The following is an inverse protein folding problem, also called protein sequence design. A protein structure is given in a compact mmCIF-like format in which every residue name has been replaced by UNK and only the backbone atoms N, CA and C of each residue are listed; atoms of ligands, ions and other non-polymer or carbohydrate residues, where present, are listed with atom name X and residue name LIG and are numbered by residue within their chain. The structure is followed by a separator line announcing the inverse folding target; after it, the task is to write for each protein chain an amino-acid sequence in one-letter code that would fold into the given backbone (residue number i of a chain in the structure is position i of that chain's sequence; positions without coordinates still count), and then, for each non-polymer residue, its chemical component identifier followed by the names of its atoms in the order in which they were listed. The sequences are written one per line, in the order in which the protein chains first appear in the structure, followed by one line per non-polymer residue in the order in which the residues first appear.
data_IF_872191332019
#
_entry.id   IF_872191332019
#
_cell.length_a   1.000
_cell.length_b   1.000
_cell.length_c   1.000
_cell.angle_alpha   90.00
_cell.angle_beta   90.00
_cell.angle_gamma   90.00
#
_symmetry.space_group_name_H-M   'P 1'
#
loop_
_entity.id
_entity.type
_entity.pdbx_description
1 polymer ?
#
# COMPACT_ATOMS: atom_id res chain seq x y z
N UNK A 1 15.04 -50.51 -48.87
CA UNK A 1 14.09 -51.12 -47.21
C UNK A 1 14.91 -50.45 -46.20
N UNK A 2 15.83 -49.07 -46.32
CA UNK A 2 15.92 -47.96 -45.15
C UNK A 2 14.66 -47.32 -44.62
N UNK A 3 13.91 -47.06 -45.02
CA UNK A 3 13.03 -45.60 -44.74
C UNK A 3 12.28 -46.26 -43.65
N UNK A 4 12.43 -47.69 -43.61
CA UNK A 4 10.99 -48.21 -42.50
C UNK A 4 11.85 -48.47 -40.78
N UNK A 5 13.23 -48.69 -40.91
CA UNK A 5 14.21 -48.67 -40.20
C UNK A 5 14.14 -47.75 -39.02
N UNK A 6 14.02 -46.06 -39.57
CA UNK A 6 14.36 -44.88 -38.70
C UNK A 6 13.06 -44.79 -38.14
N UNK A 7 11.80 -44.95 -38.68
CA UNK A 7 10.59 -44.94 -38.35
C UNK A 7 10.29 -45.73 -36.90
N UNK A 8 10.72 -46.70 -36.80
CA UNK A 8 10.66 -47.74 -35.53
C UNK A 8 11.75 -47.04 -34.53
N UNK A 9 12.71 -46.50 -35.14
CA UNK A 9 14.13 -45.85 -33.55
C UNK A 9 13.19 -44.12 -33.17
N UNK A 10 12.92 -43.57 -34.00
CA UNK A 10 11.87 -42.60 -33.38
C UNK A 10 10.79 -43.00 -32.15
N UNK A 11 10.17 -43.71 -32.66
CA UNK A 11 8.76 -44.15 -31.29
C UNK A 11 9.38 -44.66 -30.22
N UNK A 12 10.03 -45.78 -30.56
CA UNK A 12 11.34 -45.94 -29.15
C UNK A 12 11.81 -45.13 -28.18
N UNK A 13 12.05 -44.09 -28.35
CA UNK A 13 13.19 -43.35 -27.90
C UNK A 13 11.24 -41.78 -27.50
N UNK A 14 10.70 -41.63 -27.81
CA UNK A 14 9.25 -41.28 -27.38
C UNK A 14 9.27 -41.74 -26.49
N UNK A 15 9.01 -43.01 -26.69
CA UNK A 15 8.28 -43.63 -24.99
C UNK A 15 9.51 -43.78 -24.30
N UNK A 16 10.70 -43.52 -23.87
CA UNK A 16 11.56 -43.88 -23.01
C UNK A 16 11.59 -42.53 -22.62
N UNK A 17 11.58 -41.00 -23.13
CA UNK A 17 11.48 -39.70 -22.49
C UNK A 17 9.88 -39.87 -21.94
N UNK A 18 8.75 -40.59 -22.54
CA UNK A 18 7.51 -40.40 -21.64
C UNK A 18 7.51 -40.79 -20.58
N UNK A 19 8.44 -42.18 -20.46
CA UNK A 19 8.10 -42.78 -19.24
C UNK A 19 9.36 -42.32 -17.78
N UNK A 20 10.18 -41.45 -18.42
CA UNK A 20 11.09 -40.54 -17.69
C UNK A 20 10.47 -39.61 -17.03
N UNK A 21 9.90 -38.81 -17.89
CA UNK A 21 8.69 -37.43 -17.02
C UNK A 21 7.37 -38.11 -16.75
N UNK A 22 7.33 -39.30 -16.88
CA UNK A 22 6.05 -39.99 -15.84
C UNK A 22 6.10 -40.17 -14.51
N UNK A 23 7.72 -40.06 -13.95
CA UNK A 23 7.11 -39.84 -12.55
C UNK A 23 7.23 -38.39 -12.55
N UNK A 24 6.34 -38.65 -12.33
CA UNK A 24 5.29 -37.53 -11.78
C UNK A 24 5.53 -37.45 -10.03
N UNK A 25 6.60 -36.21 -9.70
CA UNK A 25 6.93 -35.68 -8.37
C UNK A 25 5.91 -35.71 -8.04
N UNK A 26 5.14 -37.00 -6.73
CA UNK A 26 4.25 -37.18 -6.24
C UNK A 26 5.03 -36.10 -5.13
N UNK A 27 4.82 -34.71 -5.26
CA UNK A 27 4.97 -34.14 -3.70
C UNK A 27 3.86 -34.86 -2.64
N UNK A 28 5.07 -35.39 -1.83
CA UNK A 28 4.02 -35.58 -0.76
C UNK A 28 3.05 -34.85 -0.26
N UNK A 29 1.65 -35.01 -0.37
CA UNK A 29 0.86 -34.62 0.09
C UNK A 29 0.53 -34.04 1.30
N UNK A 30 1.22 -32.88 1.65
CA UNK A 30 1.26 -31.64 2.82
C UNK A 30 0.13 -32.08 3.50
N UNK A 31 0.23 -31.80 4.57
CA UNK A 31 -0.50 -31.90 6.05
C UNK A 31 -2.56 -30.65 4.94
N UNK A 32 -3.03 -31.68 5.47
CA UNK A 32 -4.13 -30.99 4.54
C UNK A 32 -5.13 -29.60 5.62
N UNK A 33 -5.45 -28.72 5.26
CA UNK A 33 -6.61 -28.10 5.91
C UNK A 33 -7.68 -28.02 5.25
N UNK A 34 -8.80 -27.67 6.40
CA UNK A 34 -10.23 -27.57 5.73
C UNK A 34 -10.37 -25.88 5.10
N UNK A 35 -9.30 -24.88 5.15
CA UNK A 35 -9.14 -23.64 4.64
C UNK A 35 -8.73 -23.73 3.40
N UNK A 36 -10.62 -23.28 2.40
CA UNK A 36 -10.27 -23.21 0.72
C UNK A 36 -11.19 -21.91 0.32
N UNK A 37 -11.36 -20.98 1.50
CA UNK A 37 -11.62 -19.43 0.61
C UNK A 37 -10.71 -18.95 1.70
N UNK A 38 -10.71 -17.33 0.85
CA UNK A 38 -10.69 -16.30 0.87
C UNK A 38 -11.05 -15.26 0.82
N UNK A 39 -11.60 -14.58 1.84
CA UNK A 39 -11.67 -13.06 1.73
C UNK A 39 -10.68 -11.83 2.80
N UNK A 40 -10.82 -10.41 1.59
CA UNK A 40 -10.17 -9.83 2.05
C UNK A 40 -11.18 -8.48 2.23
N UNK A 41 -11.50 -7.65 3.03
CA UNK A 41 -11.96 -6.27 3.89
C UNK A 41 -11.27 -5.58 3.86
N UNK A 42 -11.31 -4.62 3.33
CA UNK A 42 -10.77 -3.19 3.67
C UNK A 42 -11.30 -2.01 4.90
N UNK A 43 -10.60 -1.20 5.37
CA UNK A 43 -11.85 -0.19 5.77
C UNK A 43 -12.37 0.82 5.31
N UNK A 44 -11.33 0.98 3.90
CA UNK A 44 -11.87 2.35 2.59
C UNK A 44 -11.53 1.79 1.49
N UNK A 45 -12.25 2.23 0.79
CA UNK A 45 -12.01 1.81 -0.93
C UNK A 45 -11.09 3.02 -1.78
N UNK A 46 -10.85 4.20 -1.09
CA UNK A 46 -9.60 5.30 -1.77
C UNK A 46 -9.17 5.65 -0.50
N UNK A 47 -7.96 5.89 -1.20
CA UNK A 47 -6.95 6.58 0.04
C UNK A 47 -6.82 7.91 -0.63
N UNK A 48 -6.93 8.58 0.33
CA UNK A 48 -7.02 10.22 0.29
C UNK A 48 -5.21 10.61 0.39
N UNK A 49 -5.26 12.29 0.22
CA UNK A 49 -4.09 13.09 0.44
C UNK A 49 -3.85 12.65 1.97
N UNK A 50 -4.71 12.76 2.60
CA UNK A 50 -4.68 13.16 4.09
C UNK A 50 -4.81 11.92 4.91
N UNK A 51 -5.42 10.67 4.23
CA UNK A 51 -5.23 9.27 5.26
C UNK A 51 -4.41 8.02 4.15
N UNK A 52 -3.42 8.39 5.11
CA UNK A 52 -2.30 7.15 3.47
C UNK A 52 -2.25 5.94 4.06
N UNK A 53 -3.22 5.55 5.02
CA UNK A 53 -3.19 3.96 5.89
C UNK A 53 -4.32 3.19 5.04
N UNK A 54 -4.62 2.21 4.32
CA UNK A 54 -5.05 1.23 4.38
C UNK A 54 -5.52 0.13 5.29
N UNK A 55 -5.95 -0.45 5.97
CA UNK A 55 -6.51 -1.11 6.65
C UNK A 55 -6.79 -2.81 6.17
N UNK A 56 -6.41 -3.85 6.77
CA UNK A 56 -6.37 -4.68 5.53
C UNK A 56 -7.04 -5.86 6.64
N UNK A 57 -8.39 -6.99 6.31
CA UNK A 57 -8.89 -7.97 7.02
C UNK A 57 -8.88 -8.99 6.63
N UNK A 58 -7.94 -9.66 6.61
CA UNK A 58 -7.77 -11.03 5.92
C UNK A 58 -8.53 -12.44 6.82
N UNK A 59 -9.50 -12.91 6.05
CA UNK A 59 -10.18 -14.47 6.32
C UNK A 59 -9.87 -15.31 5.37
N UNK A 60 -9.20 -16.31 6.17
CA UNK A 60 -9.21 -17.66 5.62
C UNK A 60 -11.02 -18.57 6.00
N UNK A 61 -11.50 -18.99 4.94
CA UNK A 61 -13.19 -19.29 5.16
C UNK A 61 -12.97 -20.93 4.86
N UNK A 62 -13.92 -21.52 5.28
CA UNK A 62 -14.10 -22.74 5.01
C UNK A 62 -15.05 -23.33 3.70
N UNK A 63 -15.49 -24.77 3.66
CA UNK A 63 -16.12 -25.16 2.38
C UNK A 63 -17.61 -24.08 2.45
N UNK A 64 -18.24 -23.43 3.96
CA UNK A 64 -19.48 -22.89 3.89
C UNK A 64 -19.42 -21.54 3.90
N UNK A 65 -18.17 -21.16 3.39
CA UNK A 65 -17.69 -19.57 3.87
C UNK A 65 -18.13 -18.83 4.91
N UNK A 66 -17.59 -19.67 6.28
CA UNK A 66 -17.53 -19.28 7.55
C UNK A 66 -15.84 -18.89 7.55
N UNK A 67 -15.48 -17.98 8.37
CA UNK A 67 -14.39 -18.09 9.16
C UNK A 67 -13.82 -19.11 9.74
N UNK A 68 -12.56 -20.18 8.73
CA UNK A 68 -12.13 -21.30 9.21
C UNK A 68 -11.17 -21.29 10.65
N UNK A 69 -11.52 -21.60 11.95
CA UNK A 69 -11.03 -21.78 13.16
C UNK A 69 -10.10 -22.80 12.75
N UNK A 70 -10.34 -23.87 12.58
CA UNK A 70 -9.80 -24.95 12.45
C UNK A 70 -9.24 -25.45 11.62
N UNK A 71 -8.37 -24.44 10.50
CA UNK A 71 -8.09 -24.68 9.28
C UNK A 71 -6.43 -25.29 9.43
N UNK A 72 -5.92 -25.16 10.80
CA UNK A 72 -4.69 -25.39 11.02
C UNK A 72 -4.79 -26.79 11.85
N UNK A 73 -5.71 -27.18 12.11
CA UNK A 73 -6.36 -28.65 12.22
C UNK A 73 -4.92 -29.52 11.91
N UNK A 74 -5.27 -29.42 10.90
CA UNK A 74 -3.83 -30.96 9.77
C UNK A 74 -3.08 -30.70 10.37
N UNK A 75 -2.20 -29.44 10.75
CA UNK A 75 -0.92 -29.45 10.67
C UNK A 75 -0.06 -28.62 9.93
N UNK A 76 -1.25 -27.88 9.52
CA UNK A 76 -0.33 -26.66 8.42
C UNK A 76 -0.94 -25.53 8.88
N UNK A 77 0.29 -24.37 9.12
CA UNK A 77 -0.14 -23.08 9.30
C UNK A 77 -0.78 -22.47 8.22
N UNK A 78 -1.60 -21.62 8.16
CA UNK A 78 -2.25 -20.53 6.88
C UNK A 78 -1.79 -19.75 7.12
N UNK A 79 -1.02 -18.90 5.67
CA UNK A 79 -0.47 -17.61 5.84
C UNK A 79 -1.17 -16.93 4.25
N UNK A 80 -1.32 -15.47 4.91
CA UNK A 80 -1.47 -14.72 3.42
C UNK A 80 -0.22 -14.26 3.38
N UNK A 81 0.00 -14.28 1.60
CA UNK A 81 1.20 -13.34 1.07
C UNK A 81 0.40 -11.90 0.58
N UNK A 82 0.71 -10.79 0.82
CA UNK A 82 0.18 -9.46 0.39
C UNK A 82 1.04 -8.76 -0.02
N UNK A 83 0.59 -8.36 -1.39
CA UNK A 83 0.92 -7.84 -2.19
C UNK A 83 0.78 -6.35 -2.16
N UNK A 84 1.37 -5.14 -2.77
CA UNK A 84 0.67 -3.81 -2.84
C UNK A 84 1.86 -3.20 -4.15
N UNK A 85 1.34 -2.72 -5.30
CA UNK A 85 1.94 -1.74 -6.59
C UNK A 85 2.97 -0.64 -5.68
N UNK A 86 1.70 0.27 -5.20
CA UNK A 86 2.10 1.74 -5.05
C UNK A 86 2.24 1.91 -3.43
N UNK A 87 2.01 1.36 -2.72
CA UNK A 87 2.18 1.21 -1.28
C UNK A 87 3.19 0.28 -0.39
N UNK A 88 3.25 0.71 0.83
CA UNK A 88 4.28 -0.47 1.21
C UNK A 88 3.16 -1.76 2.40
N UNK A 89 3.16 -2.45 2.42
CA UNK A 89 2.27 -3.44 3.28
C UNK A 89 3.43 -3.21 4.77
N UNK A 90 2.72 -2.99 5.39
CA UNK A 90 3.44 -3.37 7.26
C UNK A 90 2.48 -4.56 8.13
N UNK A 91 3.00 -5.30 8.89
CA UNK A 91 2.90 -6.25 9.39
C UNK A 91 3.56 -7.79 8.66
N UNK A 92 3.09 -8.95 9.52
CA UNK A 92 3.42 -10.23 9.16
C UNK A 92 5.63 -10.14 9.02
N UNK A 93 6.14 -11.45 8.32
CA UNK A 93 6.96 -11.26 8.10
C UNK A 93 7.58 -11.21 6.87
N UNK A 94 8.79 -10.62 6.81
CA UNK A 94 9.40 -10.73 5.21
C UNK A 94 9.69 -12.13 4.65
N UNK A 95 9.65 -13.63 5.24
CA UNK A 95 10.03 -14.69 4.62
C UNK A 95 8.41 -16.05 5.52
N UNK A 96 8.28 -16.36 4.88
CA UNK A 96 7.37 -17.52 5.25
C UNK A 96 7.92 -18.46 6.46
N UNK A 97 7.88 -17.80 7.58
CA UNK A 97 8.32 -18.78 8.88
C UNK A 97 9.07 -17.67 10.12
N UNK A 98 9.33 -16.57 10.31
CA UNK A 98 10.04 -15.68 10.80
C UNK A 98 8.34 -14.32 11.11
N UNK A 99 7.96 -14.39 12.22
CA UNK A 99 7.43 -12.68 13.02
C UNK A 99 8.80 -12.14 13.18
N UNK A 100 9.20 -10.93 12.57
CA UNK A 100 10.47 -10.20 12.98
C UNK A 100 9.55 -8.50 13.05
N UNK A 101 10.74 -7.52 13.52
CA UNK A 101 10.26 -5.74 13.53
C UNK A 101 11.36 -5.83 12.74
N UNK A 102 11.28 -4.25 12.13
CA UNK A 102 12.47 -3.53 11.28
C UNK A 102 12.35 -3.51 9.83
N UNK A 103 12.13 -2.22 9.23
CA UNK A 103 11.76 -1.88 8.13
C UNK A 103 13.02 -2.49 6.90
N UNK A 104 12.25 -2.85 5.61
CA UNK A 104 13.11 -2.86 4.29
C UNK A 104 11.83 -3.28 3.25
N UNK A 105 12.23 -2.72 2.20
CA UNK A 105 11.36 -2.89 0.79
C UNK A 105 11.39 -4.17 0.31
N UNK A 106 10.17 -4.56 -0.29
CA UNK A 106 9.64 -5.82 -0.91
C UNK A 106 8.56 -5.93 -0.63
N UNK A 107 7.37 -5.74 -1.91
CA UNK A 107 6.31 -5.26 -1.84
C UNK A 107 5.57 -6.35 -0.85
N UNK A 108 5.74 -7.53 -1.09
CA UNK A 108 5.02 -9.09 -0.34
C UNK A 108 5.59 -9.06 1.12
N UNK A 109 4.29 -9.16 2.21
CA UNK A 109 4.33 -9.73 3.27
C UNK A 109 3.83 -10.86 3.50
N UNK A 110 3.96 -11.80 4.31
CA UNK A 110 3.71 -12.84 4.91
C UNK A 110 3.02 -13.19 5.86
N UNK A 111 1.43 -12.79 6.22
CA UNK A 111 0.72 -12.53 7.40
C UNK A 111 0.04 -14.11 8.00
N UNK A 112 0.69 -14.19 9.36
CA UNK A 112 -0.29 -15.28 9.67
C UNK A 112 -1.63 -15.04 10.21
N UNK A 113 -2.42 -16.49 9.71
CA UNK A 113 -3.71 -16.04 10.01
C UNK A 113 -4.12 -16.93 11.18
N UNK A 114 -3.97 -16.13 12.77
CA UNK A 114 -4.90 -16.74 13.57
C UNK A 114 -6.30 -17.41 13.98
N UNK A 115 -6.64 -18.22 14.40
CA UNK A 115 -7.85 -19.03 13.87
C UNK A 115 -8.44 -18.17 12.47
N UNK A 116 -7.61 -18.79 11.24
CA UNK A 116 -8.65 -18.14 10.23
C UNK A 116 -8.37 -16.47 9.91
N UNK A 117 -7.94 -15.69 10.36
CA UNK A 117 -8.12 -13.86 11.14
C UNK A 117 -6.46 -13.65 10.53
N UNK A 118 -6.19 -13.28 9.51
CA UNK A 118 -5.16 -12.20 9.94
C UNK A 118 -5.18 -10.71 9.37
N UNK A 119 -4.11 -9.95 9.94
CA UNK A 119 -4.73 -8.55 9.53
C UNK A 119 -2.69 -7.70 9.21
N UNK A 120 -3.13 -7.10 8.35
CA UNK A 120 -2.21 -6.00 7.96
C UNK A 120 -2.94 -4.11 7.73
N UNK A 121 -1.63 -3.76 7.43
CA UNK A 121 -1.77 -2.18 6.75
C UNK A 121 -0.97 -2.01 5.59
N UNK A 122 -1.52 -0.59 4.68
CA UNK A 122 -0.35 -0.71 3.85
C UNK A 122 -0.39 1.14 3.77
N UNK A 123 0.89 1.62 3.91
CA UNK A 123 1.06 2.96 3.73
C UNK A 123 1.09 3.18 2.29
N UNK A 124 0.91 4.18 2.51
CA UNK A 124 1.69 4.74 0.71
C UNK A 124 2.13 6.02 0.83
N UNK A 125 2.99 6.17 0.32
CA UNK A 125 3.48 7.10 0.01
C UNK A 125 3.31 8.28 -0.44
N UNK A 126 3.86 9.68 0.10
CA UNK A 126 2.73 11.06 -0.32
C UNK A 126 2.95 11.20 -1.81
N UNK A 127 3.85 10.68 -2.83
CA UNK A 127 3.62 10.88 -3.72
C UNK A 127 2.99 9.71 -4.69
N UNK A 128 2.90 8.85 -3.99
CA UNK A 128 1.88 7.57 -4.11
C UNK A 128 0.42 8.39 -5.13
N UNK A 129 -0.15 8.09 -6.32
CA UNK A 129 -1.68 8.32 -6.97
C UNK A 129 -1.64 7.59 -8.04
N UNK A 130 -3.09 6.95 -8.03
CA UNK A 130 -3.67 6.38 -9.66
C UNK A 130 -4.22 4.85 -8.35
N UNK A 131 -4.47 3.98 -9.34
CA UNK A 131 -4.82 2.70 -9.05
C UNK A 131 -3.88 1.57 -8.62
N UNK A 132 -3.83 1.50 -6.88
CA UNK A 132 -2.99 0.36 -6.64
C UNK A 132 -4.00 -1.02 -6.56
N UNK A 133 -3.34 -2.03 -7.44
CA UNK A 133 -3.38 -3.30 -7.09
C UNK A 133 -2.85 -3.97 -6.22
N UNK A 134 -3.60 -4.44 -5.16
CA UNK A 134 -3.30 -5.15 -4.36
C UNK A 134 -3.46 -6.94 -4.56
N UNK A 135 -2.76 -7.56 -4.68
CA UNK A 135 -2.50 -9.18 -4.21
C UNK A 135 -2.07 -9.95 -3.12
N UNK A 136 -3.61 -10.75 -2.42
CA UNK A 136 -3.70 -11.35 -1.59
C UNK A 136 -3.46 -12.77 -1.61
N UNK A 137 -3.16 -13.64 -1.52
CA UNK A 137 -2.54 -15.47 -1.50
C UNK A 137 -2.12 -15.98 -0.53
N UNK A 138 -3.94 -16.95 -0.02
CA UNK A 138 -3.61 -17.27 0.36
C UNK A 138 -3.20 -18.88 0.41
N UNK A 139 -1.91 -19.56 1.83
CA UNK A 139 -0.80 -20.83 1.19
C UNK A 139 -1.21 -21.22 2.58
N UNK A 140 -1.31 -22.62 2.54
CA UNK A 140 -0.40 -23.55 3.41
C UNK A 140 0.81 -24.00 3.79
N UNK A 141 1.19 -23.42 5.00
CA UNK A 141 2.53 -23.71 5.19
C UNK A 141 3.20 -25.26 6.20
N UNK A 142 4.45 -25.48 6.35
CA UNK A 142 4.32 -26.82 6.46
C UNK A 142 5.82 -26.82 6.49
N UNK A 143 6.15 -27.74 7.93
CA UNK A 143 8.04 -27.92 7.90
C UNK A 143 7.60 -29.56 7.99
N UNK A 144 8.90 -29.98 7.13
CA UNK A 144 9.24 -31.45 6.89
C UNK A 144 10.86 -31.74 6.86
N UNK A 145 11.12 -32.53 7.87
CA UNK A 145 12.79 -32.82 7.75
C UNK A 145 13.83 -31.57 7.72
N UNK A 146 13.04 -30.48 8.42
CA UNK A 146 13.97 -28.80 8.26
C UNK A 146 13.67 -28.19 7.40
N UNK A 147 12.98 -28.48 5.97
CA UNK A 147 12.78 -27.74 5.35
C UNK A 147 11.31 -27.34 5.32
N UNK A 148 10.98 -25.98 4.84
CA UNK A 148 9.21 -24.96 4.91
C UNK A 148 9.29 -25.29 3.55
N UNK A 149 7.89 -25.95 3.15
CA UNK A 149 6.85 -25.93 1.86
C UNK A 149 5.76 -25.04 2.60
N UNK A 150 5.39 -24.30 1.09
CA UNK A 150 4.31 -23.30 0.89
C UNK A 150 3.65 -23.90 -0.49
N UNK A 151 1.83 -24.00 -0.43
CA UNK A 151 0.82 -24.34 -1.52
C UNK A 151 -0.14 -23.16 -1.10
N UNK A 152 -0.15 -22.63 -2.91
CA UNK A 152 -1.21 -21.56 -2.60
C UNK A 152 -2.90 -22.64 -2.58
N UNK A 153 -3.71 -21.98 -1.29
CA UNK A 153 -5.05 -22.50 -1.88
C UNK A 153 -5.85 -21.63 -2.40
N UNK A 154 -5.48 -20.54 -2.44
CA UNK A 154 -6.46 -19.55 -3.32
C UNK A 154 -5.93 -18.09 -3.46
N UNK A 155 -6.66 -16.76 -3.90
CA UNK A 155 -5.89 -15.91 -4.53
C UNK A 155 -7.34 -14.36 -4.91
N UNK A 156 -7.03 -13.38 -4.10
CA UNK A 156 -8.01 -12.40 -4.33
C UNK A 156 -7.12 -11.60 -4.65
N UNK A 157 -7.38 -10.59 -5.42
CA UNK A 157 -6.99 -9.00 -6.21
C UNK A 157 -7.93 -7.91 -5.89
N UNK A 158 -7.33 -6.92 -5.09
CA UNK A 158 -8.82 -5.92 -4.92
C UNK A 158 -7.73 -4.64 -5.58
N UNK A 159 -8.66 -3.61 -6.09
CA UNK A 159 -8.19 -2.34 -6.88
C UNK A 159 -8.41 -1.13 -5.67
N UNK A 160 -7.31 -0.44 -5.02
CA UNK A 160 -7.90 1.00 -4.51
C UNK A 160 -7.49 2.18 -5.15
N UNK A 161 -8.08 2.95 -4.99
CA UNK A 161 -7.99 4.25 -5.92
C UNK A 161 -6.94 5.19 -4.86
N UNK A 162 -6.04 5.49 -4.98
CA UNK A 162 -4.95 6.40 -4.43
C UNK A 162 -5.26 7.99 -4.85
N UNK A 163 -5.80 9.26 -4.35
CA UNK A 163 -5.72 10.70 -4.95
C UNK A 163 -4.50 10.66 -4.70
N UNK A 164 -4.26 12.07 -5.66
CA UNK A 164 -2.93 12.58 -5.86
C UNK A 164 -2.64 13.20 -4.91
N UNK A 165 -1.40 14.16 -4.28
CA UNK A 165 -1.49 15.44 -3.19
C UNK A 165 -2.22 16.19 -3.48
N UNK A 166 -2.79 16.49 -2.79
CA UNK A 166 -3.45 18.37 -2.97
C UNK A 166 -2.48 19.27 -3.29
N UNK A 167 -2.83 19.97 -4.05
CA UNK A 167 -1.60 20.58 -4.54
C UNK A 167 -1.03 21.95 -3.41
N UNK A 168 -0.06 22.22 -3.46
CA UNK A 168 -0.21 23.21 -1.92
C UNK A 168 -1.00 24.33 -2.20
N UNK A 169 -1.63 24.68 -1.08
CA UNK A 169 -2.18 26.28 -0.59
C UNK A 169 -1.44 27.30 -1.46
N UNK A 170 -1.54 27.59 -2.63
CA UNK A 170 -1.18 29.00 -3.54
C UNK A 170 -0.89 30.05 -2.10
N UNK A 171 0.39 30.64 -1.85
CA UNK A 171 0.25 32.05 -1.25
C UNK A 171 -0.13 32.94 -1.60
N UNK A 172 -1.22 33.59 -0.88
CA UNK A 172 -1.80 34.88 -1.37
C UNK A 172 -0.76 35.77 -1.67
N UNK A 173 -0.46 36.42 -2.71
CA UNK A 173 0.53 37.41 -3.26
C UNK A 173 -0.35 38.37 -3.87
N UNK A 174 0.05 39.19 -2.22
CA UNK A 174 -0.14 40.84 -2.86
C UNK A 174 0.28 41.32 -3.80
N UNK A 175 -0.23 41.69 -4.71
CA UNK A 175 0.34 42.84 -5.71
C UNK A 175 0.09 43.80 -5.47
N UNK A 176 -0.56 44.74 -4.76
CA UNK A 176 -0.71 46.30 -4.66
C UNK A 176 -1.41 46.29 -3.14
N UNK A 177 -1.27 47.57 -2.78
CA UNK A 177 -1.66 47.97 -1.21
C UNK A 177 -2.73 49.99 -2.09
N UNK A 178 -3.86 50.09 -2.03
CA UNK A 178 -3.72 51.41 -2.17
C UNK A 178 -4.99 51.86 -1.11
N UNK A 179 -4.24 52.65 0.25
CA UNK A 179 -4.70 53.19 0.80
C UNK A 179 -6.15 53.49 0.77
N UNK A 180 -7.39 53.68 1.78
CA UNK A 180 -7.92 54.53 1.52
C UNK A 180 -8.20 55.86 2.06
N UNK A 181 -8.96 57.03 1.02
CA UNK A 181 -8.29 58.59 0.96
C UNK A 181 -8.86 59.32 2.62
N UNK A 182 -9.42 58.63 3.46
CA UNK A 182 -9.10 59.18 5.06
C UNK A 182 -7.76 58.63 5.82
N UNK A 183 -6.43 57.94 5.15
CA UNK A 183 -5.21 57.91 5.55
C UNK A 183 -4.07 58.82 4.50
N UNK A 184 -4.62 59.95 4.27
CA UNK A 184 -3.60 60.67 3.63
C UNK A 184 -2.22 60.58 3.61
N UNK A 185 -1.82 60.18 5.11
CA UNK A 185 0.02 60.27 5.51
C UNK A 185 0.31 58.72 4.87
N UNK A 186 -0.55 57.71 4.38
CA UNK A 186 -0.16 56.14 4.10
C UNK A 186 0.51 55.81 5.27
N UNK A 187 -0.15 55.83 6.72
CA UNK A 187 0.60 54.99 7.19
C UNK A 187 -0.12 53.43 7.76
N UNK A 188 -1.18 53.13 6.46
CA UNK A 188 -1.56 52.10 6.38
C UNK A 188 -0.47 51.22 4.97
N UNK A 189 0.15 52.03 4.59
CA UNK A 189 1.39 52.04 3.42
C UNK A 189 2.79 51.23 4.04
N UNK A 190 2.67 51.74 5.37
CA UNK A 190 4.10 51.13 5.64
C UNK A 190 3.89 49.52 6.04
N UNK A 191 2.73 48.96 6.26
CA UNK A 191 2.56 47.77 6.20
C UNK A 191 2.16 46.72 4.79
N UNK A 192 2.33 48.11 3.65
CA UNK A 192 2.39 47.53 2.21
C UNK A 192 3.81 47.39 1.86
N UNK A 193 4.72 48.12 2.13
CA UNK A 193 5.79 48.32 1.79
C UNK A 193 6.84 46.87 2.42
N UNK A 194 6.44 45.77 3.19
CA UNK A 194 7.04 44.19 3.46
C UNK A 194 7.21 43.58 2.09
N UNK A 195 7.28 44.08 0.93
CA UNK A 195 7.97 43.29 -0.31
C UNK A 195 9.22 43.01 -0.49
N UNK A 196 9.49 43.29 0.52
CA UNK A 196 11.03 42.51 1.02
C UNK A 196 10.69 41.67 2.48
N UNK A 197 10.81 40.49 2.41
CA UNK A 197 10.75 39.36 3.48
C UNK A 197 10.94 40.24 4.75
N UNK A 198 10.14 40.48 5.64
CA UNK A 198 10.87 39.85 7.52
C UNK A 198 11.76 38.67 7.29
N UNK A 199 12.29 38.57 7.12
CA UNK A 199 13.38 37.18 7.42
C UNK A 199 13.21 37.14 8.98
N UNK A 200 12.18 36.15 9.07
CA UNK A 200 12.44 35.03 9.76
C UNK A 200 14.07 34.75 8.73
N UNK A 201 15.12 34.59 9.61
CA UNK A 201 15.81 33.93 9.73
C UNK A 201 16.23 32.66 9.34
N UNK A 202 16.01 32.06 7.75
CA UNK A 202 15.67 30.70 7.23
C UNK A 202 15.35 29.74 8.21
N UNK A 203 14.69 29.37 9.15
CA UNK A 203 14.36 28.87 10.23
C UNK A 203 12.61 29.12 10.81
N UNK A 204 11.83 29.50 9.78
CA UNK A 204 10.22 29.09 9.94
C UNK A 204 9.52 28.69 8.73
N UNK A 205 9.43 28.03 8.24
CA UNK A 205 8.38 27.75 7.53
C UNK A 205 6.77 28.34 8.19
N UNK A 206 6.52 29.27 8.26
CA UNK A 206 5.22 29.82 8.86
C UNK A 206 4.78 31.48 9.31
N UNK A 207 3.64 31.35 8.69
CA UNK A 207 3.02 32.53 9.24
C UNK A 207 2.35 34.24 8.43
N UNK A 208 2.34 33.57 6.90
CA UNK A 208 1.88 34.63 5.92
C UNK A 208 0.77 35.41 6.00
N UNK A 209 -0.20 35.63 7.12
CA UNK A 209 -1.13 36.38 7.76
C UNK A 209 -1.06 37.06 8.66
N UNK A 210 0.29 36.74 9.78
CA UNK A 210 0.27 37.45 11.44
C UNK A 210 0.35 38.95 10.87
N UNK A 211 1.51 39.63 10.36
CA UNK A 211 1.81 40.65 10.10
C UNK A 211 0.28 42.41 9.54
N UNK A 212 -0.01 41.67 8.61
CA UNK A 212 -1.19 42.76 7.98
C UNK A 212 -2.48 42.58 8.98
N UNK A 213 -2.68 41.53 9.67
CA UNK A 213 -4.16 41.69 10.47
C UNK A 213 -3.75 42.43 12.11
N UNK A 214 -2.41 42.54 12.26
CA UNK A 214 -1.91 42.74 13.17
C UNK A 214 -2.24 44.94 13.56
N UNK A 215 -2.17 45.05 12.43
CA UNK A 215 -2.34 46.86 12.14
C UNK A 215 -3.72 46.99 11.56
N UNK A 216 -4.54 46.26 11.67
CA UNK A 216 -6.28 46.67 11.50
C UNK A 216 -6.82 46.55 12.90
N UNK A 217 -5.55 46.71 14.23
CA UNK A 217 -6.40 47.29 15.08
C UNK A 217 -6.09 47.99 16.05
N UNK A 218 -6.76 49.05 16.11
CA UNK A 218 -7.01 50.35 16.12
C UNK A 218 -6.88 51.53 15.43
N UNK A 219 -8.16 51.89 14.90
CA UNK A 219 -8.12 53.27 14.38
C UNK A 219 -7.22 53.55 13.53
N UNK A 220 -6.72 53.17 12.30
CA UNK A 220 -6.57 53.68 11.33
C UNK A 220 -6.67 53.04 10.21
N UNK A 221 -7.35 54.38 9.40
CA UNK A 221 -8.10 53.87 8.25
C UNK A 221 -7.68 52.65 8.02
N UNK A 222 -8.41 51.66 6.79
CA UNK A 222 -7.58 50.73 6.13
C UNK A 222 -7.47 51.18 4.43
N UNK A 223 -7.72 50.15 3.61
CA UNK A 223 -6.95 50.13 2.40
C UNK A 223 -7.43 49.15 1.29
N UNK A 224 -7.65 48.80 0.06
CA UNK A 224 -7.53 47.84 -0.82
C UNK A 224 -6.11 46.81 -1.27
N UNK A 225 -6.28 45.82 -0.99
CA UNK A 225 -5.56 45.01 -1.33
C UNK A 225 -6.04 44.04 -2.44
N UNK A 226 -4.96 44.40 -3.91
CA UNK A 226 -5.10 43.50 -5.02
C UNK A 226 -4.77 42.28 -4.50
N UNK A 227 -5.12 41.24 -4.67
CA UNK A 227 -4.29 39.86 -4.82
C UNK A 227 -4.35 39.09 -6.54
N UNK A 228 -3.29 38.36 -6.18
CA UNK A 228 -3.22 36.93 -7.48
C UNK A 228 -3.24 35.85 -6.72
#
# INVERSE_FOLDING_TARGET
MSKVFEKWKFLSLFFVLFMVLGLGVTYAAGPSTSTVGLKVITDVNEITATNRILNLSIMGLDSYGNVDTLGESGGATIIAAVQSVLGNVQGGGATPGTAAVGTFATSTRYILLNNGNGQCNINYPADASGTDTITVILMKRWTEIGQTYTEEITRQTLNIEVAPAAPAAGVLHIRSFTPAATDPNGLGALAANLEDGVGGDNEAEDNGIVAGAAIMTANVAGGVFEVR
#
